data_IF_644228906854
#
_entry.id   IF_644228906854
#
_cell.length_a   1.000
_cell.length_b   1.000
_cell.length_c   1.000
_cell.angle_alpha   90.00
_cell.angle_beta   90.00
_cell.angle_gamma   90.00
#
_symmetry.space_group_name_H-M   'P 1'
#
loop_
_entity.id
_entity.type
_entity.pdbx_description
1 polymer ?
#
# COMPACT_ATOMS: atom_id res chain seq x y z
N UNK A 1 8.13 5.68 8.78
CA UNK A 1 8.24 5.97 7.44
C UNK A 1 8.72 7.05 6.28
N UNK A 2 9.44 6.87 5.15
CA UNK A 2 9.98 7.72 4.46
C UNK A 2 9.08 8.32 3.94
N UNK A 3 8.74 9.62 4.15
CA UNK A 3 7.89 11.17 3.67
C UNK A 3 9.13 11.75 2.12
N UNK A 4 8.44 11.62 1.25
CA UNK A 4 9.19 11.78 0.10
C UNK A 4 8.95 13.18 -0.65
N UNK A 5 9.15 14.30 -0.34
CA UNK A 5 8.50 15.28 -1.29
C UNK A 5 8.87 15.82 -2.83
N UNK A 6 8.52 16.10 -3.15
CA UNK A 6 8.78 16.41 -5.03
C UNK A 6 8.51 17.57 -4.75
N UNK A 7 9.48 18.56 -5.26
CA UNK A 7 9.24 20.13 -5.46
C UNK A 7 9.26 20.31 -6.83
N UNK A 8 8.07 20.37 -7.82
CA UNK A 8 8.02 21.23 -9.21
C UNK A 8 6.76 21.92 -9.00
N UNK A 9 6.92 22.91 -10.24
CA UNK A 9 6.07 23.28 -10.43
C UNK A 9 5.05 22.89 -11.39
N UNK A 10 3.29 22.72 -11.15
CA UNK A 10 2.48 21.53 -12.09
C UNK A 10 2.14 22.73 -13.18
N UNK A 11 2.14 21.83 -14.68
CA UNK A 11 1.56 22.34 -15.64
C UNK A 11 0.09 21.21 -15.60
N UNK A 12 -0.91 22.20 -16.17
CA UNK A 12 -2.31 21.95 -15.45
C UNK A 12 -2.53 20.97 -16.31
N UNK A 13 -2.38 20.27 -17.44
CA UNK A 13 -3.03 19.39 -18.31
C UNK A 13 -2.94 18.01 -18.60
N UNK A 14 -2.53 17.44 -18.21
CA UNK A 14 -2.32 16.17 -17.28
C UNK A 14 -1.71 15.72 -15.77
N UNK A 15 -2.17 14.70 -15.10
CA UNK A 15 -1.16 14.10 -14.38
C UNK A 15 0.45 13.17 -14.54
N UNK A 16 1.18 14.00 -14.71
CA UNK A 16 2.20 14.13 -14.92
C UNK A 16 2.89 13.11 -13.83
N UNK A 17 3.19 12.05 -14.54
CA UNK A 17 4.52 11.00 -13.60
C UNK A 17 6.28 10.93 -13.66
N UNK A 18 6.38 10.93 -12.21
CA UNK A 18 7.76 11.58 -11.98
C UNK A 18 8.49 10.58 -12.16
N UNK A 19 9.45 10.29 -13.34
CA UNK A 19 10.07 9.11 -13.59
C UNK A 19 11.48 9.31 -13.16
N UNK A 20 12.06 8.74 -11.99
CA UNK A 20 13.83 8.68 -11.32
C UNK A 20 14.79 8.37 -12.16
N UNK A 21 15.50 9.16 -13.19
CA UNK A 21 16.82 9.30 -13.99
C UNK A 21 18.16 8.70 -13.44
N UNK A 22 18.51 8.05 -13.51
CA UNK A 22 19.61 7.51 -12.76
C UNK A 22 21.05 7.55 -13.97
N UNK A 23 20.93 8.28 -14.82
CA UNK A 23 22.10 8.37 -16.09
C UNK A 23 22.16 9.85 -15.84
N UNK A 24 22.68 10.62 -16.73
CA UNK A 24 23.22 12.14 -16.68
C UNK A 24 22.20 12.78 -17.44
N UNK A 25 21.72 13.93 -16.49
CA UNK A 25 22.00 14.19 -15.29
C UNK A 25 21.44 12.92 -14.19
N UNK A 26 21.97 12.56 -13.31
CA UNK A 26 21.46 12.00 -12.24
C UNK A 26 20.39 12.52 -11.44
N UNK A 27 19.44 12.29 -10.90
CA UNK A 27 18.78 12.39 -10.31
C UNK A 27 19.06 12.71 -8.72
N UNK A 28 18.43 13.57 -8.47
CA UNK A 28 19.40 14.00 -6.65
C UNK A 28 17.87 13.64 -5.86
N UNK A 29 18.11 12.46 -4.77
CA UNK A 29 17.27 12.38 -3.89
C UNK A 29 17.87 12.47 -2.33
N UNK A 30 17.56 13.87 -1.41
CA UNK A 30 18.17 13.66 -0.46
C UNK A 30 17.09 14.31 0.65
N UNK A 31 17.46 13.18 1.94
CA UNK A 31 16.41 13.05 3.16
C UNK A 31 17.13 14.38 3.97
N UNK A 32 15.74 15.25 4.37
CA UNK A 32 15.85 16.30 4.86
C UNK A 32 15.42 15.69 6.85
N UNK A 33 16.28 16.48 7.85
CA UNK A 33 15.94 16.15 8.79
C UNK A 33 14.69 16.85 9.49
N UNK A 34 13.64 16.02 10.09
CA UNK A 34 12.31 16.71 10.21
C UNK A 34 12.36 17.43 11.15
N UNK A 35 13.38 18.37 12.18
CA UNK A 35 13.87 19.35 12.59
C UNK A 35 14.16 20.47 11.77
N UNK A 36 14.50 20.37 10.73
CA UNK A 36 14.66 21.77 9.75
C UNK A 36 13.26 21.50 9.04
N UNK A 37 12.63 20.43 9.04
CA UNK A 37 11.22 21.07 7.64
C UNK A 37 10.20 22.11 8.29
N UNK A 38 10.35 22.91 7.62
CA UNK A 38 9.69 24.38 8.24
C UNK A 38 7.88 23.66 8.12
N UNK A 39 7.07 24.41 8.85
CA UNK A 39 5.76 24.13 8.68
C UNK A 39 5.42 23.81 7.06
N UNK A 40 5.14 25.21 6.70
CA UNK A 40 5.04 25.14 5.20
C UNK A 40 5.12 24.08 4.01
N UNK A 41 6.32 22.97 4.81
CA UNK A 41 6.73 22.54 4.13
C UNK A 41 6.67 20.94 4.06
N UNK A 42 5.43 20.63 5.50
CA UNK A 42 4.75 19.66 6.06
C UNK A 42 3.84 18.91 4.70
N UNK A 43 4.34 17.74 4.50
CA UNK A 43 3.58 16.81 3.42
C UNK A 43 1.99 17.33 4.02
N UNK A 44 1.28 17.12 2.91
CA UNK A 44 -0.29 17.14 3.69
C UNK A 44 -0.06 15.23 4.54
N UNK A 45 -1.35 14.88 5.14
CA UNK A 45 -1.68 14.04 5.68
C UNK A 45 -2.09 13.02 4.52
N UNK A 46 -1.90 11.43 4.73
CA UNK A 46 -1.92 10.58 3.85
C UNK A 46 -3.65 10.11 3.85
N UNK A 47 -4.10 11.38 2.22
CA UNK A 47 -5.59 11.11 1.98
C UNK A 47 -6.19 9.34 1.86
N UNK A 48 -6.68 8.46 2.23
CA UNK A 48 -7.22 7.77 2.11
C UNK A 48 -8.19 7.20 1.23
N UNK A 49 -8.34 6.69 0.35
CA UNK A 49 -10.30 6.56 -0.76
C UNK A 49 -10.61 5.28 -0.21
N UNK A 50 -11.14 5.12 1.18
CA UNK A 50 -11.55 3.67 1.28
C UNK A 50 -13.25 3.06 0.67
N UNK A 51 -13.28 2.37 0.42
CA UNK A 51 -13.92 1.93 -0.21
C UNK A 51 -14.82 0.64 0.47
N UNK A 52 -15.90 0.49 0.44
CA UNK A 52 -16.77 -0.30 1.46
C UNK A 52 -16.78 -2.10 0.89
N UNK A 53 -17.03 -3.07 1.74
CA UNK A 53 -17.16 -4.09 1.10
C UNK A 53 -18.09 -4.53 0.10
N UNK A 54 -19.34 -3.77 0.09
CA UNK A 54 -20.39 -3.32 -0.52
C UNK A 54 -20.66 -2.74 -1.93
N UNK A 55 -19.55 -1.74 -2.33
CA UNK A 55 -19.03 -0.81 -3.08
C UNK A 55 -17.93 -2.27 -4.05
N UNK A 56 -17.42 -2.91 -3.60
CA UNK A 56 -16.20 -3.59 -4.68
C UNK A 56 -16.58 -4.66 -5.73
N UNK A 57 -17.78 -4.92 -5.65
CA UNK A 57 -18.00 -6.02 -6.62
C UNK A 57 -17.97 -4.63 -8.11
N UNK A 58 -18.68 -3.73 -7.77
CA UNK A 58 -19.21 -2.35 -8.51
C UNK A 58 -17.77 -2.00 -9.19
N UNK A 59 -16.68 -2.40 -8.41
CA UNK A 59 -15.33 -1.67 -9.56
C UNK A 59 -14.46 -2.47 -10.72
N UNK A 60 -13.90 -2.12 -11.40
CA UNK A 60 -13.20 -2.25 -12.86
C UNK A 60 -12.44 -3.50 -12.18
N UNK A 61 -12.14 -4.37 -12.89
CA UNK A 61 -11.57 -5.59 -12.47
C UNK A 61 -9.61 -4.85 -12.46
N UNK A 62 -8.98 -5.41 -11.44
CA UNK A 62 -7.19 -4.57 -11.13
C UNK A 62 -7.19 -3.30 -10.99
N UNK A 63 -8.63 -2.98 -10.46
CA UNK A 63 -8.79 -0.96 -9.18
C UNK A 63 -7.94 -1.60 -8.83
N UNK A 64 -7.21 -0.38 -7.63
CA UNK A 64 -5.99 -0.18 -6.85
C UNK A 64 -7.31 0.33 -5.90
N UNK A 65 -7.75 0.54 -4.79
CA UNK A 65 -8.82 0.86 -3.77
C UNK A 65 -7.62 0.91 -2.21
N UNK A 66 -8.40 1.76 -1.67
CA UNK A 66 -7.89 1.36 0.12
C UNK A 66 -9.29 0.75 1.16
N UNK A 67 -9.08 0.07 1.76
CA UNK A 67 -10.06 -0.27 2.75
C UNK A 67 -9.25 -0.24 4.30
N UNK A 68 -10.90 -0.42 5.00
CA UNK A 68 -10.44 -0.30 6.28
C UNK A 68 -11.54 -1.64 7.02
N UNK A 69 -10.99 -2.33 8.12
CA UNK A 69 -12.10 -3.39 8.64
C UNK A 69 -11.26 -4.14 9.53
N UNK A 70 -12.11 -4.74 9.78
CA UNK A 70 -11.85 -5.67 11.23
C UNK A 70 -11.81 -7.13 10.68
N UNK A 71 -10.43 -7.86 10.97
CA UNK A 71 -10.00 -8.74 11.39
C UNK A 71 -10.41 -9.59 11.34
N UNK A 72 -10.61 -11.03 10.67
CA UNK A 72 -11.73 -12.20 11.35
C UNK A 72 -10.78 -13.84 11.39
N UNK A 73 -10.58 -13.63 10.35
CA UNK A 73 -9.61 -14.74 10.10
C UNK A 73 -8.06 -13.88 9.36
N UNK A 74 -7.06 -15.21 10.04
CA UNK A 74 -5.61 -15.00 9.68
C UNK A 74 -5.76 -16.34 9.16
N UNK A 75 -5.00 -16.62 7.81
CA UNK A 75 -4.56 -18.24 7.00
C UNK A 75 -3.35 -18.37 7.77
N UNK A 76 -2.92 -19.92 7.42
CA UNK A 76 -1.61 -19.93 7.70
C UNK A 76 -0.62 -19.29 6.74
N UNK A 77 0.85 -19.24 6.81
CA UNK A 77 1.59 -19.05 5.69
C UNK A 77 1.93 -20.11 5.07
N UNK A 78 1.76 -19.35 3.41
CA UNK A 78 1.84 -20.00 2.36
C UNK A 78 3.14 -19.68 1.45
N UNK A 79 3.72 -20.92 0.93
CA UNK A 79 4.97 -20.31 0.28
C UNK A 79 5.13 -20.94 -1.42
N UNK A 80 4.82 -20.17 -2.28
CA UNK A 80 4.63 -19.84 -3.80
C UNK A 80 6.21 -20.10 -4.92
N UNK A 81 6.42 -20.69 -5.30
CA UNK A 81 7.44 -20.62 -6.01
C UNK A 81 6.78 -19.94 -7.03
N UNK A 82 7.99 -18.73 -7.68
CA UNK A 82 8.02 -17.51 -8.38
C UNK A 82 8.09 -18.27 -9.36
N UNK A 83 7.11 -18.01 -10.73
CA UNK A 83 7.71 -18.69 -12.32
C UNK A 83 8.98 -17.46 -12.67
N UNK A 84 9.84 -18.22 -13.16
CA UNK A 84 11.48 -17.57 -13.35
C UNK A 84 12.42 -18.09 -12.96
N UNK A 85 13.56 -17.50 -13.58
CA UNK A 85 15.15 -18.09 -13.57
C UNK A 85 15.20 -17.68 -12.13
N UNK A 86 15.16 -18.40 -10.96
CA UNK A 86 15.56 -17.99 -9.40
C UNK A 86 14.40 -19.20 -8.86
N UNK A 87 15.63 -19.54 -7.88
CA UNK A 87 15.16 -20.45 -6.88
C UNK A 87 14.22 -19.37 -5.38
N UNK A 88 13.37 -18.78 -6.02
CA UNK A 88 12.90 -17.81 -5.38
C UNK A 88 11.51 -18.40 -4.96
N UNK A 89 10.72 -17.29 -3.89
CA UNK A 89 9.21 -18.10 -3.36
C UNK A 89 8.66 -16.71 -2.82
N UNK A 90 7.08 -16.49 -3.16
CA UNK A 90 6.33 -16.25 -2.57
C UNK A 90 5.79 -16.26 -1.21
N UNK A 91 5.95 -15.68 -0.36
CA UNK A 91 5.38 -15.44 1.17
C UNK A 91 3.96 -15.30 1.48
N UNK A 92 3.02 -15.65 1.49
CA UNK A 92 1.73 -15.18 1.52
C UNK A 92 0.72 -15.67 2.68
N UNK A 93 -0.15 -15.06 3.03
CA UNK A 93 -1.14 -15.61 4.14
C UNK A 93 -2.97 -15.07 3.52
N UNK A 94 -3.55 -15.73 3.38
CA UNK A 94 -5.00 -15.34 3.26
C UNK A 94 -5.95 -14.69 4.81
N UNK A 95 -6.27 -13.40 4.28
CA UNK A 95 -6.47 -12.71 5.44
C UNK A 95 -8.35 -12.38 5.25
N UNK A 96 -9.19 -12.62 6.29
CA UNK A 96 -10.40 -11.66 6.02
C UNK A 96 -10.58 -10.74 6.96
N UNK A 97 -11.53 -9.89 6.78
CA UNK A 97 -11.62 -8.09 6.79
C UNK A 97 -13.08 -8.07 6.81
N UNK A 98 -13.57 -7.33 7.45
CA UNK A 98 -14.87 -7.43 7.50
C UNK A 98 -14.98 -5.87 7.85
N UNK A 99 -15.91 -5.23 7.40
CA UNK A 99 -16.27 -3.38 7.41
C UNK A 99 -18.04 -3.17 8.06
N UNK A 100 -18.57 -4.47 8.16
CA UNK A 100 -19.68 -4.38 8.13
C UNK A 100 -20.55 -3.59 7.52
N UNK A 101 -20.66 -3.49 6.35
CA UNK A 101 -21.36 -2.88 5.14
C UNK A 101 -21.74 -4.31 4.07
N UNK A 102 -21.10 -5.50 4.20
CA UNK A 102 -21.92 -6.61 4.13
C UNK A 102 -21.20 -8.22 4.98
N UNK A 103 -22.19 -9.15 4.38
CA UNK A 103 -22.15 -10.05 5.22
C UNK A 103 -21.14 -11.11 4.74
N UNK A 104 -20.27 -10.65 3.41
CA UNK A 104 -18.80 -11.46 2.91
C UNK A 104 -17.90 -10.54 3.40
N UNK A 105 -16.56 -11.32 3.70
CA UNK A 105 -15.48 -10.60 4.15
C UNK A 105 -14.93 -9.76 2.73
N UNK A 106 -14.04 -8.80 3.04
CA UNK A 106 -12.84 -9.15 1.89
C UNK A 106 -11.89 -9.79 2.45
N UNK A 107 -11.93 -10.65 0.97
CA UNK A 107 -10.51 -12.07 0.98
C UNK A 107 -8.95 -11.29 0.17
N UNK A 108 -8.28 -11.58 1.34
CA UNK A 108 -7.01 -10.78 0.54
C UNK A 108 -6.11 -11.77 0.78
N UNK A 109 -5.01 -11.59 -0.36
CA UNK A 109 -3.36 -12.44 0.04
C UNK A 109 -2.90 -11.32 0.26
N UNK A 110 -1.69 -11.28 1.48
CA UNK A 110 -1.33 -10.53 2.31
C UNK A 110 0.79 -11.05 1.93
N UNK A 111 0.77 -10.56 1.03
CA UNK A 111 2.32 -10.80 0.93
C UNK A 111 3.47 -10.17 1.94
N UNK A 112 4.29 -11.04 2.48
CA UNK A 112 5.23 -10.99 3.48
C UNK A 112 6.19 -9.47 2.71
N UNK A 113 6.75 -9.53 1.85
CA UNK A 113 7.30 -8.36 1.05
C UNK A 113 6.89 -6.97 0.89
N UNK A 114 5.18 -6.82 0.87
CA UNK A 114 4.48 -5.71 0.59
C UNK A 114 4.44 -4.62 2.10
N UNK A 115 4.40 -5.40 3.05
CA UNK A 115 4.17 -4.94 4.52
C UNK A 115 4.80 -5.47 5.51
N UNK A 116 6.05 -6.23 5.83
CA UNK A 116 6.41 -7.12 6.66
C UNK A 116 6.60 -7.23 8.13
N UNK A 117 5.95 -5.67 8.82
CA UNK A 117 5.62 -5.79 10.23
C UNK A 117 3.87 -6.31 10.18
N UNK A 118 3.41 -5.85 9.34
CA UNK A 118 1.81 -6.43 9.27
C UNK A 118 1.91 -7.51 8.88
N UNK A 119 2.66 -8.33 7.55
CA UNK A 119 2.64 -9.33 8.01
C UNK A 119 2.61 -10.43 9.03
N UNK A 120 3.80 -10.16 10.31
CA UNK A 120 4.30 -10.91 11.27
C UNK A 120 3.24 -10.32 12.26
N UNK A 121 2.75 -9.88 12.89
CA UNK A 121 1.65 -9.10 13.63
C UNK A 121 -0.03 -9.49 13.36
N UNK A 122 -0.34 -9.75 11.95
CA UNK A 122 -1.58 -9.62 11.85
C UNK A 122 -2.16 -10.96 12.26
N UNK A 123 -2.92 -11.11 13.01
CA UNK A 123 -4.02 -11.80 13.61
C UNK A 123 -5.54 -11.66 13.98
N UNK A 124 -6.09 -12.60 14.43
CA UNK A 124 -7.79 -12.27 14.36
C UNK A 124 -8.26 -10.87 15.46
N UNK A 125 -9.25 -10.46 15.27
CA UNK A 125 -9.81 -9.65 16.29
C UNK A 125 -8.94 -8.41 16.31
N UNK A 126 -8.25 -7.87 15.60
CA UNK A 126 -7.53 -6.22 15.16
C UNK A 126 -7.98 -5.22 14.28
N UNK A 127 -8.11 -3.90 14.11
CA UNK A 127 -8.30 -3.44 12.99
C UNK A 127 -7.21 -3.57 12.11
N UNK A 128 -7.28 -3.48 10.73
CA UNK A 128 -6.41 -3.24 9.82
C UNK A 128 -7.09 -1.94 8.91
N UNK A 129 -6.11 -1.19 8.69
CA UNK A 129 -6.05 0.28 7.83
C UNK A 129 -4.93 -0.14 6.99
#
# INVERSE_FOLDING_TARGET
MLKILFCLFPSPLSPSEISLNVRDPPTKITVIPESVVKLEWRLPEVKYWFITRSELDDLPSSHSCDIIGFVTFVGRTERTKKKGHGEDFWTSRWVHVIDGTSDQPFIMELFATSQPDVFERIHPSIYLL
#
